data_IF_364096356119
#
_entry.id   IF_364096356119
#
_cell.length_a   1.000
_cell.length_b   1.000
_cell.length_c   1.000
_cell.angle_alpha   90.00
_cell.angle_beta   90.00
_cell.angle_gamma   90.00
#
_symmetry.space_group_name_H-M   'P 1'
#
loop_
_entity.id
_entity.type
_entity.pdbx_description
1 polymer ?
#
# COMPACT_ATOMS: atom_id res chain seq x y z
N UNK A 1 -7.44 16.06 -22.45
CA UNK A 1 -6.40 15.84 -20.83
C UNK A 1 -6.58 14.90 -20.37
N UNK A 2 -5.30 13.71 -20.57
CA UNK A 2 -5.28 12.75 -18.96
C UNK A 2 -5.01 13.93 -17.75
N UNK A 3 -5.77 13.94 -17.10
CA UNK A 3 -5.60 14.61 -15.24
C UNK A 3 -5.21 13.47 -14.65
N UNK A 4 -3.75 13.27 -14.59
CA UNK A 4 -3.15 12.05 -13.78
C UNK A 4 -3.26 12.23 -12.63
N UNK A 5 -4.41 11.83 -12.17
CA UNK A 5 -4.89 11.78 -10.40
C UNK A 5 -3.48 10.61 -9.91
N UNK A 6 -2.30 10.55 -10.23
CA UNK A 6 -1.40 9.75 -9.49
C UNK A 6 -1.25 10.35 -8.77
N UNK A 7 -1.74 10.31 -6.94
CA UNK A 7 -1.19 11.27 -6.27
C UNK A 7 -0.61 10.44 -5.08
N UNK A 8 0.99 10.46 -5.81
CA UNK A 8 2.03 10.10 -5.19
C UNK A 8 2.00 10.08 -3.49
N UNK A 9 2.47 8.95 -2.88
CA UNK A 9 2.67 9.29 -1.93
C UNK A 9 3.51 9.89 -1.44
N UNK A 10 3.16 11.13 -0.15
CA UNK A 10 3.99 11.79 0.25
C UNK A 10 4.84 11.11 1.58
N UNK A 11 5.95 11.71 1.55
CA UNK A 11 7.10 10.70 2.62
C UNK A 11 6.12 10.39 4.52
N UNK A 12 5.61 11.61 4.53
CA UNK A 12 4.25 11.78 5.80
C UNK A 12 3.44 10.71 5.88
N UNK A 13 2.05 10.11 4.69
CA UNK A 13 1.58 9.26 4.17
C UNK A 13 2.55 7.88 4.40
N UNK A 14 3.65 7.56 3.77
CA UNK A 14 4.65 6.76 3.82
C UNK A 14 4.71 6.13 5.15
N UNK A 15 5.28 7.17 6.14
CA UNK A 15 5.56 6.88 7.50
C UNK A 15 3.93 6.20 7.79
N UNK A 16 3.14 7.07 8.39
CA UNK A 16 1.98 6.14 8.73
C UNK A 16 1.58 5.07 7.97
N UNK A 17 1.90 4.34 7.18
CA UNK A 17 1.59 3.16 6.66
C UNK A 17 2.42 2.35 6.70
N UNK A 18 3.73 2.62 6.83
CA UNK A 18 4.51 1.33 7.66
C UNK A 18 4.19 1.43 8.92
N UNK A 19 3.78 2.38 9.45
CA UNK A 19 3.34 2.36 11.22
C UNK A 19 2.04 1.18 11.04
N UNK A 20 1.31 1.31 10.17
CA UNK A 20 -0.34 0.56 10.33
C UNK A 20 0.20 -0.98 10.16
N UNK A 21 1.39 -1.19 9.14
CA UNK A 21 1.68 -2.32 8.37
C UNK A 21 2.75 -2.68 10.05
N UNK A 22 3.37 -2.04 10.43
CA UNK A 22 3.96 -2.75 11.63
C UNK A 22 3.42 -3.01 13.35
N UNK A 23 2.37 -2.19 13.01
CA UNK A 23 0.94 -2.31 14.23
C UNK A 23 -0.16 -3.56 13.84
N UNK A 24 0.11 -3.59 12.21
CA UNK A 24 -1.11 -4.74 12.15
C UNK A 24 -2.46 -4.17 11.92
N UNK A 25 -2.31 -3.11 11.91
CA UNK A 25 -3.81 -2.50 11.44
C UNK A 25 -4.27 -2.67 10.16
N UNK A 26 -4.60 -3.74 10.12
CA UNK A 26 -5.22 -4.21 8.78
C UNK A 26 -6.08 -3.58 8.11
N UNK A 27 -7.59 -2.89 9.03
CA UNK A 27 -8.69 -2.42 8.31
C UNK A 27 -8.27 -0.52 8.22
N UNK A 28 -7.43 -0.38 9.08
CA UNK A 28 -6.81 1.47 8.64
C UNK A 28 -6.34 1.33 7.41
N UNK A 29 -4.90 0.22 7.16
CA UNK A 29 -3.98 0.19 5.91
C UNK A 29 -4.90 0.09 4.95
N UNK A 30 -6.36 -0.50 4.73
CA UNK A 30 -7.14 -0.83 3.79
C UNK A 30 -7.90 0.52 3.56
N UNK A 31 -8.27 1.78 4.46
CA UNK A 31 -8.97 2.47 4.00
C UNK A 31 -7.80 3.47 4.14
N UNK A 32 -6.68 3.65 4.14
CA UNK A 32 -5.38 4.44 4.02
C UNK A 32 -4.58 4.09 2.50
N UNK A 33 -5.15 3.03 2.01
CA UNK A 33 -4.58 2.62 0.64
C UNK A 33 -5.92 2.81 -0.83
N UNK A 34 -7.46 3.12 -0.09
CA UNK A 34 -8.69 3.17 -0.99
C UNK A 34 -8.48 3.82 -2.29
N UNK A 35 -8.10 4.84 -2.08
CA UNK A 35 -7.50 6.06 -3.42
C UNK A 35 -6.00 6.12 -3.54
N UNK A 36 -5.38 5.38 -3.32
CA UNK A 36 -4.06 5.52 -3.67
C UNK A 36 -3.45 4.40 -4.81
N UNK A 37 -2.63 5.15 -5.70
CA UNK A 37 -2.26 4.15 -6.51
C UNK A 37 -0.57 3.76 -5.59
N UNK A 38 0.33 2.52 -5.04
CA UNK A 38 1.19 2.19 -5.00
C UNK A 38 2.46 1.90 -6.21
N UNK A 39 3.40 2.56 -6.17
CA UNK A 39 4.15 2.28 -7.33
C UNK A 39 4.90 0.77 -6.93
N UNK A 40 5.72 0.10 -8.00
CA UNK A 40 6.24 -1.16 -7.95
C UNK A 40 6.85 -1.02 -6.44
N UNK A 41 8.01 0.37 -6.34
CA UNK A 41 9.13 0.37 -5.50
C UNK A 41 8.30 0.45 -3.77
N UNK A 42 7.19 1.08 -4.08
CA UNK A 42 6.51 1.36 -2.82
C UNK A 42 5.90 0.34 -2.38
N UNK A 43 5.32 -0.31 -3.11
CA UNK A 43 4.47 -1.74 -2.85
C UNK A 43 5.73 -3.09 -2.28
N UNK A 44 6.85 -2.96 -3.12
CA UNK A 44 7.60 -3.84 -2.49
C UNK A 44 8.41 -3.81 -1.52
N UNK A 45 8.80 -2.83 -1.29
CA UNK A 45 9.15 -2.07 0.44
C UNK A 45 8.04 -2.34 1.46
N UNK A 46 6.50 -2.04 1.11
CA UNK A 46 5.83 -2.50 1.96
C UNK A 46 5.44 -4.05 1.91
N UNK A 47 5.64 -4.93 0.95
CA UNK A 47 5.48 -6.18 1.22
C UNK A 47 6.55 -6.99 1.60
N UNK A 48 7.88 -6.03 1.46
CA UNK A 48 9.02 -6.75 2.61
C UNK A 48 8.80 -6.30 3.98
N UNK A 49 8.03 -5.47 4.35
CA UNK A 49 7.96 -5.26 5.99
C UNK A 49 6.55 -5.88 6.05
N UNK A 50 5.50 -6.33 5.48
CA UNK A 50 4.69 -7.43 6.01
C UNK A 50 5.19 -8.50 6.21
N UNK A 51 6.03 -8.85 5.45
CA UNK A 51 6.59 -10.50 5.27
C UNK A 51 7.46 -10.35 7.01
N UNK A 52 8.38 -9.34 7.02
CA UNK A 52 8.93 -9.61 8.37
C UNK A 52 8.32 -9.39 9.78
N UNK A 53 6.72 -8.70 9.23
CA UNK A 53 6.04 -8.98 10.70
C UNK A 53 5.36 -10.68 10.63
N UNK A 54 5.38 -11.07 9.64
CA UNK A 54 4.50 -11.94 9.66
C UNK A 54 3.05 -11.98 9.72
N UNK A 55 3.14 -10.92 9.16
CA UNK A 55 1.38 -10.80 8.98
C UNK A 55 0.59 -10.92 6.89
N UNK A 56 -0.10 -12.18 7.28
CA UNK A 56 -0.09 -12.82 5.79
C UNK A 56 -1.56 -12.03 5.43
N UNK A 57 -2.49 -11.50 5.91
CA UNK A 57 -3.35 -10.60 5.48
C UNK A 57 -3.48 -9.21 5.36
N UNK A 58 -1.87 -9.07 5.63
CA UNK A 58 -1.62 -7.52 5.38
C UNK A 58 -0.79 -7.40 4.12
N UNK A 59 -0.02 -8.51 3.37
CA UNK A 59 0.60 -9.09 2.69
C UNK A 59 -0.36 -9.52 1.34
N UNK A 60 -1.51 -10.05 1.96
CA UNK A 60 -2.63 -10.39 0.56
C UNK A 60 -3.26 -8.93 0.28
N UNK A 61 -3.52 -7.99 1.26
CA UNK A 61 -4.17 -6.65 0.85
C UNK A 61 -3.26 -6.10 -0.23
N UNK A 62 -1.90 -6.04 0.29
CA UNK A 62 -1.00 -5.16 -0.85
C UNK A 62 -0.93 -5.90 -2.20
N UNK A 63 -0.74 -7.32 -1.91
CA UNK A 63 -1.08 -8.29 -3.66
C UNK A 63 -1.98 -7.38 -4.33
N UNK A 64 -3.61 -7.65 -3.41
CA UNK A 64 -4.88 -7.00 -4.40
C UNK A 64 -4.80 -5.71 -4.78
N UNK A 65 -3.50 -5.00 -4.11
CA UNK A 65 -3.56 -3.77 -4.67
C UNK A 65 -2.76 -3.31 -5.81
N UNK A 66 -2.07 -3.78 -5.69
CA UNK A 66 -1.26 -4.48 -7.02
C UNK A 66 -1.77 -4.64 -8.13
N UNK A 67 -2.50 -6.03 -8.30
CA UNK A 67 -3.49 -6.39 -9.23
C UNK A 67 -4.55 -5.32 -10.24
N UNK A 68 -4.97 -4.35 -9.17
CA UNK A 68 -6.37 -3.40 -9.34
C UNK A 68 -5.91 -2.17 -10.36
N UNK A 69 -4.53 -1.89 -10.07
CA UNK A 69 -3.81 -0.40 -10.87
C UNK A 69 -3.65 -1.18 -12.22
N UNK A 70 -3.84 -2.62 -12.82
CA UNK A 70 -3.16 -3.19 -14.29
C UNK A 70 -4.59 -3.50 -15.32
N UNK A 71 -5.97 -2.72 -14.69
CA UNK A 71 -7.26 -2.92 -15.61
C UNK A 71 -7.33 -1.91 -16.44
N UNK A 72 -7.15 -2.21 -17.49
CA UNK A 72 -7.68 -0.64 -18.53
C UNK A 72 -8.95 -0.16 -18.85
#
# INVERSE_FOLDING_TARGET
>A
MPNSNNKRMGINEMSAITTMIANGELEKLRLALLDKTLKELELDYLLDLAQLKNNPEITKLLKQHADTSFRF
#
